data_IF_798830003177
#
_entry.id   IF_798830003177
#
_cell.length_a   1.000
_cell.length_b   1.000
_cell.length_c   1.000
_cell.angle_alpha   90.00
_cell.angle_beta   90.00
_cell.angle_gamma   90.00
#
_symmetry.space_group_name_H-M   'P 1'
#
loop_
_entity.id
_entity.type
_entity.pdbx_description
1 polymer ?
#
# COMPACT_ATOMS: atom_id res chain seq x y z
N UNK A 1 -13.33 19.94 -13.65
CA UNK A 1 -12.42 18.90 -14.05
C UNK A 1 -10.91 19.02 -13.97
N UNK A 2 -10.57 20.71 -13.76
CA UNK A 2 -9.09 20.91 -13.65
C UNK A 2 -8.44 20.36 -12.30
N UNK A 3 -9.15 20.35 -11.41
CA UNK A 3 -9.27 20.01 -9.71
C UNK A 3 -8.53 18.60 -9.48
N UNK A 4 -9.75 17.58 -10.36
CA UNK A 4 -9.27 16.35 -10.01
C UNK A 4 -8.53 15.87 -10.72
N UNK A 5 -7.95 16.25 -11.97
CA UNK A 5 -6.53 16.29 -12.42
C UNK A 5 -5.89 16.80 -12.01
N UNK A 6 -5.41 17.81 -10.92
CA UNK A 6 -4.53 18.02 -10.36
C UNK A 6 -4.36 16.96 -8.82
N UNK A 7 -5.49 16.10 -8.65
CA UNK A 7 -5.20 15.10 -7.42
C UNK A 7 -4.57 13.91 -7.87
N UNK A 8 -5.28 13.76 -9.54
CA UNK A 8 -4.79 12.38 -9.80
C UNK A 8 -3.41 12.82 -10.48
N UNK A 9 -2.84 13.27 -10.30
CA UNK A 9 -1.32 13.95 -11.22
C UNK A 9 -0.20 13.63 -9.66
N UNK A 10 -1.07 14.68 -8.49
CA UNK A 10 -0.08 14.26 -7.78
C UNK A 10 -0.29 12.65 -7.08
N UNK A 11 -1.09 12.27 -7.21
CA UNK A 11 -1.31 10.65 -6.39
C UNK A 11 0.08 10.29 -7.56
N UNK A 12 -0.17 10.06 -8.89
CA UNK A 12 0.82 9.40 -9.86
C UNK A 12 2.56 10.03 -9.52
N UNK A 13 2.28 11.11 -9.33
CA UNK A 13 3.99 11.36 -8.52
C UNK A 13 4.48 10.80 -7.62
N UNK A 14 3.56 10.11 -6.62
CA UNK A 14 3.73 9.44 -5.67
C UNK A 14 3.98 8.08 -5.60
N UNK A 15 3.35 7.68 -6.63
CA UNK A 15 3.42 6.38 -7.26
C UNK A 15 4.90 5.86 -7.58
N UNK A 16 5.28 6.97 -8.27
CA UNK A 16 6.51 6.96 -9.63
C UNK A 16 7.73 7.19 -8.39
N UNK A 17 7.79 8.04 -7.47
CA UNK A 17 8.40 8.40 -6.72
C UNK A 17 8.64 6.62 -5.67
N UNK A 18 7.76 6.20 -5.48
CA UNK A 18 7.96 4.81 -4.58
C UNK A 18 8.44 3.54 -5.50
N UNK A 19 8.03 3.85 -6.76
CA UNK A 19 8.75 2.80 -7.67
C UNK A 19 10.33 3.06 -8.05
N UNK A 20 10.63 4.37 -8.11
CA UNK A 20 12.50 4.42 -7.99
C UNK A 20 13.00 4.25 -6.69
N UNK A 21 12.43 4.37 -5.37
CA UNK A 21 13.21 3.62 -4.59
C UNK A 21 13.21 2.62 -4.00
N UNK A 22 12.20 1.36 -5.17
CA UNK A 22 11.87 0.36 -4.98
C UNK A 22 12.90 -0.38 -5.91
N UNK A 23 13.17 0.41 -7.45
CA UNK A 23 13.70 -0.44 -8.29
C UNK A 23 15.31 0.32 -7.97
N UNK A 24 15.60 1.15 -6.98
CA UNK A 24 17.04 1.44 -6.49
C UNK A 24 17.27 0.52 -5.47
N UNK A 25 16.18 -0.06 -4.38
CA UNK A 25 16.49 -0.93 -3.73
C UNK A 25 16.79 -2.61 -4.55
N UNK A 26 15.93 -2.84 -5.25
CA UNK A 26 16.45 -3.74 -6.23
C UNK A 26 17.82 -4.02 -6.50
N UNK A 27 17.98 -2.79 -7.11
CA UNK A 27 19.48 -2.70 -7.80
C UNK A 27 20.13 -3.10 -6.96
N UNK A 28 19.79 -2.91 -5.45
CA UNK A 28 21.49 -2.82 -4.70
C UNK A 28 21.24 -3.86 -4.02
N UNK A 29 20.07 -5.02 -4.01
CA UNK A 29 19.94 -6.29 -3.34
C UNK A 29 20.35 -7.12 -4.65
N UNK A 30 19.87 -6.91 -5.96
CA UNK A 30 20.59 -7.83 -6.96
C UNK A 30 22.16 -7.89 -6.82
N UNK A 31 22.63 -6.53 -6.77
CA UNK A 31 24.57 -6.68 -6.81
C UNK A 31 25.12 -7.39 -5.69
N UNK A 32 24.31 -7.57 -4.56
CA UNK A 32 24.56 -8.45 -3.30
C UNK A 32 24.05 -9.79 -3.45
N UNK A 33 23.00 -10.23 -4.37
CA UNK A 33 22.72 -11.56 -4.41
C UNK A 33 22.92 -12.21 -5.47
N UNK A 34 23.53 -11.52 -6.26
CA UNK A 34 23.93 -12.68 -7.38
C UNK A 34 22.06 -12.59 -8.54
N UNK A 35 21.33 -12.59 -7.66
CA UNK A 35 19.75 -12.79 -8.31
C UNK A 35 19.82 -11.53 -9.79
N UNK A 36 19.33 -11.87 -10.63
CA UNK A 36 18.39 -10.96 -11.61
C UNK A 36 17.59 -10.04 -11.26
N UNK A 37 17.90 -8.52 -11.28
CA UNK A 37 16.67 -7.60 -11.34
C UNK A 37 15.31 -7.87 -11.31
N UNK A 38 14.79 -8.41 -12.01
CA UNK A 38 13.58 -8.95 -12.73
C UNK A 38 12.85 -9.91 -11.69
N UNK A 39 13.60 -10.61 -11.07
CA UNK A 39 13.17 -11.64 -9.78
C UNK A 39 12.85 -10.67 -8.93
N UNK A 40 14.06 -9.86 -8.57
CA UNK A 40 13.79 -9.17 -7.36
C UNK A 40 12.92 -8.06 -7.46
N UNK A 41 12.64 -7.53 -8.21
CA UNK A 41 10.93 -6.73 -8.78
C UNK A 41 9.88 -7.39 -8.83
N UNK A 42 9.95 -8.62 -9.27
CA UNK A 42 8.90 -9.49 -9.15
C UNK A 42 8.74 -9.65 -7.45
N UNK A 43 9.29 -9.95 -6.75
CA UNK A 43 8.72 -10.03 -5.17
C UNK A 43 8.71 -9.04 -4.49
N UNK A 44 9.52 -7.94 -4.98
CA UNK A 44 9.08 -6.67 -4.11
C UNK A 44 7.72 -6.48 -4.97
N UNK A 45 7.22 -6.04 -5.90
CA UNK A 45 5.64 -6.33 -6.53
C UNK A 45 4.68 -6.99 -5.76
N UNK A 46 5.07 -8.34 -5.74
CA UNK A 46 4.11 -9.02 -4.67
C UNK A 46 3.61 -8.79 -3.31
N UNK A 47 4.99 -8.09 -2.78
CA UNK A 47 5.00 -8.14 -1.20
C UNK A 47 4.25 -6.62 -1.10
N UNK A 48 4.62 -5.70 -1.69
CA UNK A 48 4.26 -4.36 -2.00
C UNK A 48 2.62 -4.78 -1.95
N UNK A 49 1.91 -5.41 -2.73
CA UNK A 49 0.08 -6.13 -2.87
C UNK A 49 0.04 -6.82 -1.68
N UNK A 50 1.03 -7.64 -0.83
CA UNK A 50 0.56 -8.73 -0.23
C UNK A 50 0.58 -7.54 1.53
N UNK A 51 1.55 -6.16 1.50
CA UNK A 51 1.42 -5.46 2.53
C UNK A 51 0.05 -4.43 2.62
N UNK A 52 0.13 -4.52 1.28
CA UNK A 52 -1.67 -3.37 1.10
C UNK A 52 -2.68 -4.23 1.39
N UNK A 53 -2.50 -5.79 1.32
CA UNK A 53 -3.61 -6.66 1.41
C UNK A 53 -4.01 -6.73 3.28
N UNK A 54 -2.95 -7.02 3.60
CA UNK A 54 -2.34 -7.19 5.10
C UNK A 54 -2.85 -5.52 6.11
N UNK A 55 -2.86 -4.09 5.25
CA UNK A 55 -3.22 -3.49 5.84
C UNK A 55 -4.82 -2.99 6.43
N UNK A 56 -5.64 -4.27 5.44
CA UNK A 56 -7.37 -4.00 5.09
C UNK A 56 -7.51 -5.26 7.04
N UNK A 57 -7.04 -5.75 7.17
CA UNK A 57 -7.04 -6.88 7.88
C UNK A 57 -6.99 -6.30 9.40
N UNK A 58 -5.55 -5.40 9.33
CA UNK A 58 -5.16 -4.71 10.68
C UNK A 58 -6.40 -3.80 11.21
N UNK A 59 -7.19 -3.27 10.29
CA UNK A 59 -8.31 -2.30 10.31
C UNK A 59 -9.77 -3.29 11.03
N UNK A 60 -9.79 -4.67 10.12
CA UNK A 60 -10.96 -4.53 10.56
C UNK A 60 -11.15 -5.79 12.04
N UNK A 61 -9.87 -5.72 12.47
CA UNK A 61 -9.54 -6.55 14.07
C UNK A 61 -9.73 -5.46 15.37
N UNK A 62 -9.71 -4.81 14.70
CA UNK A 62 -9.53 -3.10 15.73
C UNK A 62 -11.17 -3.05 15.78
N UNK A 63 -11.85 -3.13 14.70
CA UNK A 63 -13.25 -2.73 14.89
C UNK A 63 -14.42 -3.74 15.48
N UNK A 64 -13.97 -5.07 15.27
CA UNK A 64 -14.63 -6.04 15.81
C UNK A 64 -14.31 -6.70 17.26
N UNK A 65 -13.28 -6.24 17.79
CA UNK A 65 -12.43 -7.00 19.24
C UNK A 65 -13.37 -6.49 20.31
N UNK A 66 -14.28 -7.19 20.76
CA UNK A 66 -14.86 -6.59 21.90
C UNK A 66 -14.26 -6.05 23.47
N UNK A 67 -12.64 -6.53 23.29
CA UNK A 67 -12.41 -6.22 24.34
C UNK A 67 -11.45 -4.89 23.84
N UNK A 68 -11.45 -4.01 22.44
CA UNK A 68 -11.02 -3.06 22.52
C UNK A 68 -12.86 -1.87 22.32
N UNK A 69 -13.77 -2.35 21.75
CA UNK A 69 -15.17 -1.21 22.20
C UNK A 69 -15.23 -1.74 23.60
N UNK A 70 -15.14 -2.62 24.76
CA UNK A 70 -15.08 -2.49 25.75
C UNK A 70 -14.41 -1.13 26.37
N UNK A 71 -12.83 -1.56 26.13
CA UNK A 71 -11.54 -0.27 26.33
C UNK A 71 -11.89 1.11 26.13
N UNK A 72 -12.49 1.18 25.22
CA UNK A 72 -12.65 2.48 24.18
C UNK A 72 -13.74 2.87 24.53
N UNK A 73 -14.72 1.96 25.28
CA UNK A 73 -16.27 2.66 25.98
C UNK A 73 -16.00 3.39 27.00
N UNK A 74 -15.01 2.73 27.74
CA UNK A 74 -14.83 3.02 29.37
C UNK A 74 -13.61 4.53 29.05
N UNK A 75 -13.51 4.86 27.66
CA UNK A 75 -12.72 5.96 27.56
C UNK A 75 -13.92 7.06 27.68
N UNK A 76 -13.60 8.57 27.83
CA UNK A 76 -14.30 9.64 27.61
C UNK A 76 -14.84 9.90 26.26
N UNK A 77 -15.11 9.06 25.29
CA UNK A 77 -15.08 9.45 23.88
C UNK A 77 -16.15 9.06 23.45
N UNK A 78 -16.79 10.05 22.92
CA UNK A 78 -18.47 9.56 22.40
C UNK A 78 -18.58 8.52 21.71
N UNK A 79 -19.51 7.96 21.60
CA UNK A 79 -20.02 6.58 20.62
C UNK A 79 -20.19 6.86 19.12
N UNK A 80 -20.10 8.36 18.87
CA UNK A 80 -20.11 8.98 17.84
C UNK A 80 -18.27 9.09 17.07
N UNK A 81 -17.77 9.28 18.00
CA UNK A 81 -15.95 9.74 17.36
C UNK A 81 -15.55 8.44 17.54
N UNK A 82 -15.73 6.98 17.97
CA UNK A 82 -15.23 6.52 17.87
C UNK A 82 -16.06 5.08 16.69
N UNK A 83 -16.77 6.01 16.57
CA UNK A 83 -17.89 5.60 14.68
C UNK A 83 -16.61 5.84 13.64
N UNK A 84 -16.69 7.51 13.76
CA UNK A 84 -16.01 8.46 12.98
C UNK A 84 -14.68 8.01 12.38
N UNK A 85 -13.36 7.54 13.87
CA UNK A 85 -12.28 6.91 13.65
C UNK A 85 -12.17 5.73 13.35
N UNK A 86 -13.24 4.37 13.04
CA UNK A 86 -12.67 2.87 12.83
C UNK A 86 -13.45 3.77 10.79
N UNK A 87 -14.46 4.53 10.86
CA UNK A 87 -14.63 4.56 9.63
C UNK A 87 -13.29 5.24 8.91
N UNK A 88 -12.49 6.22 9.36
CA UNK A 88 -11.56 6.92 8.83
C UNK A 88 -10.51 6.47 8.94
N UNK A 89 -10.22 5.00 9.64
CA UNK A 89 -9.12 4.10 9.66
C UNK A 89 -9.45 3.32 8.41
N UNK A 90 -10.39 2.21 8.15
CA UNK A 90 -10.88 1.69 7.31
C UNK A 90 -10.54 2.63 5.61
N UNK A 91 -10.83 3.93 5.89
CA UNK A 91 -11.29 4.34 4.60
C UNK A 91 -9.32 4.76 4.09
N UNK A 92 -8.68 4.85 5.31
CA UNK A 92 -7.37 5.03 4.98
C UNK A 92 -6.33 3.69 4.64
N UNK A 93 -6.84 2.77 5.35
CA UNK A 93 -6.16 1.03 5.23
C UNK A 93 -6.79 0.77 3.37
N UNK A 94 -8.09 1.33 2.73
CA UNK A 94 -8.53 1.32 1.49
C UNK A 94 -7.61 2.18 0.44
N UNK A 95 -6.79 3.26 0.90
CA UNK A 95 -6.76 4.24 0.20
C UNK A 95 -4.89 3.34 0.18
N UNK A 96 -4.83 2.87 1.10
CA UNK A 96 -2.99 2.66 1.39
C UNK A 96 -3.19 1.40 0.83
N UNK A 97 -4.18 0.52 0.36
CA UNK A 97 -4.30 -0.80 -0.20
C UNK A 97 -4.31 -0.31 -1.82
N UNK A 98 -5.13 0.44 -2.22
CA UNK A 98 -5.04 0.93 -3.76
C UNK A 98 -3.70 1.60 -4.35
N UNK A 99 -2.62 2.12 -2.87
CA UNK A 99 -1.89 2.60 -3.37
C UNK A 99 -0.69 1.61 -3.88
N UNK A 100 -0.47 0.83 -2.96
CA UNK A 100 0.36 -0.20 -2.58
C UNK A 100 -0.11 -1.30 -3.83
N UNK A 101 -1.02 -1.35 -4.33
CA UNK A 101 -1.99 -2.65 -5.50
C UNK A 101 -1.48 -1.27 -6.82
N UNK A 102 -1.53 -0.36 -6.72
CA UNK A 102 -1.00 0.30 -7.92
C UNK A 102 0.58 0.42 -7.73
N UNK A 103 1.69 0.62 -7.07
CA UNK A 103 2.81 0.77 -7.01
C UNK A 103 3.63 -1.06 -7.56
N UNK A 104 2.81 -1.98 -6.84
CA UNK A 104 3.12 -3.45 -7.13
C UNK A 104 2.99 -3.97 -8.44
N UNK A 105 1.88 -3.23 -8.74
CA UNK A 105 1.40 -3.87 -10.33
C UNK A 105 1.98 -3.05 -11.55
N UNK A 106 2.14 -1.56 -10.79
CA UNK A 106 3.35 -0.81 -11.59
C UNK A 106 4.73 -1.40 -12.12
N UNK A 107 5.47 -2.08 -10.96
CA UNK A 107 6.45 -3.09 -11.03
C UNK A 107 6.30 -3.90 -11.54
N UNK A 108 5.26 -4.85 -11.72
CA UNK A 108 5.18 -5.92 -12.31
C UNK A 108 4.75 -5.45 -14.03
N UNK A 109 4.33 -4.71 -14.14
CA UNK A 109 4.16 -3.84 -15.51
C UNK A 109 5.39 -3.97 -16.09
N UNK A 110 6.00 -3.24 -15.50
CA UNK A 110 7.81 -3.03 -16.16
C UNK A 110 8.53 -4.14 -16.34
N UNK A 111 8.30 -4.80 -15.09
CA UNK A 111 8.99 -6.58 -15.61
C UNK A 111 8.46 -7.46 -16.64
N UNK A 112 7.24 -7.05 -16.65
CA UNK A 112 6.87 -8.04 -17.74
C UNK A 112 7.08 -7.48 -18.85
N UNK A 113 7.27 -6.13 -19.37
CA UNK A 113 7.67 -5.23 -20.46
C UNK A 113 9.02 -5.41 -20.74
N UNK A 114 9.89 -5.95 -19.88
CA UNK A 114 11.28 -5.70 -19.92
C UNK A 114 11.36 -7.48 -20.31
N UNK A 115 10.98 -8.22 -19.91
CA UNK A 115 11.08 -9.36 -20.43
C UNK A 115 10.16 -10.06 -21.44
N UNK A 116 9.22 -9.09 -21.80
CA UNK A 116 8.56 -8.88 -23.49
C UNK A 116 9.43 -8.51 -24.55
N UNK A 117 10.48 -7.81 -24.39
CA UNK A 117 11.28 -7.05 -25.36
C UNK A 117 12.58 -7.31 -25.23
N UNK A 118 13.08 -8.48 -24.36
CA UNK A 118 14.62 -9.09 -24.17
C UNK A 118 13.96 -10.55 -24.20
#
# INVERSE_FOLDING_TARGET
MKGLIKRISKFMFKIIIADIILAGLAFVISYFSDMKISDIMVYAGIICILIGGLSLLGSGNNSADVTYIISKSAGNNSMNENTEENYKNRNNSMRFLIFMSCVGGFLLAIVALIDYIF
#
